data_IF_960948010771
#
_entry.id   IF_960948010771
#
_cell.length_a   1.000
_cell.length_b   1.000
_cell.length_c   1.000
_cell.angle_alpha   90.00
_cell.angle_beta   90.00
_cell.angle_gamma   90.00
#
_symmetry.space_group_name_H-M   'P 1'
#
loop_
_entity.id
_entity.type
_entity.pdbx_description
1 polymer ?
#
# COMPACT_ATOMS: atom_id res chain seq x y z
N UNK A 1 -50.99 45.01 9.45
CA UNK A 1 -49.74 46.14 8.76
C UNK A 1 -48.64 45.68 9.64
N UNK A 2 -47.13 45.89 9.56
CA UNK A 2 -46.28 45.21 7.94
C UNK A 2 -45.11 44.62 8.48
N UNK A 3 -44.51 43.34 8.10
CA UNK A 3 -43.13 42.72 8.38
C UNK A 3 -42.34 43.42 7.45
N UNK A 4 -40.86 43.24 7.07
CA UNK A 4 -39.79 43.04 7.96
C UNK A 4 -38.91 44.14 7.50
N UNK A 5 -37.83 43.47 8.32
CA UNK A 5 -36.20 42.83 7.69
C UNK A 5 -35.18 44.18 8.07
N UNK A 6 -34.41 43.33 8.64
CA UNK A 6 -33.24 43.40 8.08
C UNK A 6 -31.97 43.09 9.16
N UNK A 7 -31.62 41.55 8.59
CA UNK A 7 -29.87 40.96 8.85
C UNK A 7 -29.10 40.95 10.27
N UNK A 8 -29.24 39.89 10.75
CA UNK A 8 -28.97 39.41 11.52
C UNK A 8 -27.55 38.78 10.76
N UNK A 9 -26.16 40.00 10.83
CA UNK A 9 -24.27 39.62 10.29
C UNK A 9 -23.68 38.86 11.02
N UNK A 10 -23.85 37.36 11.58
CA UNK A 10 -23.16 36.82 11.84
C UNK A 10 -21.94 36.57 11.07
N UNK A 11 -21.07 37.33 11.05
CA UNK A 11 -19.57 36.82 10.49
C UNK A 11 -19.04 36.00 11.37
N UNK A 12 -19.20 34.69 10.34
CA UNK A 12 -18.11 33.48 10.42
C UNK A 12 -16.95 33.85 10.33
N UNK A 13 -16.02 34.16 11.76
CA UNK A 13 -14.78 34.17 11.44
C UNK A 13 -13.76 33.11 11.44
N UNK A 14 -13.50 33.33 9.81
CA UNK A 14 -12.37 32.17 9.37
C UNK A 14 -12.20 31.77 10.33
N UNK A 15 -11.90 30.56 10.49
CA UNK A 15 -11.45 29.67 11.34
C UNK A 15 -10.10 29.19 10.82
N UNK A 16 -9.10 30.30 10.69
CA UNK A 16 -7.58 30.45 10.26
C UNK A 16 -7.00 28.93 10.95
N UNK A 17 -7.03 27.93 10.07
CA UNK A 17 -6.08 26.73 10.83
C UNK A 17 -4.85 27.06 9.94
N UNK A 18 -3.36 27.03 10.43
CA UNK A 18 -2.16 27.29 9.92
C UNK A 18 -1.20 28.22 10.46
N UNK A 19 -0.52 28.23 11.29
CA UNK A 19 0.82 27.53 10.91
C UNK A 19 1.41 27.03 11.93
N UNK A 20 1.23 25.46 11.62
CA UNK A 20 2.84 24.73 12.59
C UNK A 20 3.97 25.11 12.60
N UNK A 21 4.76 25.33 13.88
CA UNK A 21 6.07 25.15 13.66
C UNK A 21 7.10 24.49 12.89
N UNK A 22 7.40 24.96 11.74
CA UNK A 22 8.66 24.67 11.04
C UNK A 22 9.22 23.27 11.65
N UNK A 23 9.05 22.36 10.67
CA UNK A 23 9.52 20.95 10.87
C UNK A 23 10.06 20.41 11.83
N UNK A 24 11.44 21.54 11.96
CA UNK A 24 12.64 21.12 13.18
C UNK A 24 11.74 21.83 14.59
N UNK A 25 11.23 22.87 14.91
CA UNK A 25 10.49 22.99 16.20
C UNK A 25 9.74 22.26 16.59
N UNK A 26 8.64 21.55 15.37
CA UNK A 26 7.46 20.36 16.15
C UNK A 26 9.01 19.35 16.72
N UNK A 27 9.84 19.02 15.81
CA UNK A 27 10.61 17.69 16.23
C UNK A 27 11.20 17.91 17.49
N UNK A 28 11.92 19.25 17.74
CA UNK A 28 12.51 19.83 18.97
C UNK A 28 11.00 19.63 20.08
N UNK A 29 10.04 20.07 19.83
CA UNK A 29 9.03 20.12 20.79
C UNK A 29 8.48 18.55 21.31
N UNK A 30 8.38 17.85 20.14
CA UNK A 30 8.06 16.43 20.36
C UNK A 30 8.90 15.70 21.31
N UNK A 31 10.17 16.25 20.67
CA UNK A 31 11.45 15.37 21.34
C UNK A 31 11.30 15.59 23.05
N UNK A 32 11.18 16.81 23.15
CA UNK A 32 11.39 17.45 24.31
C UNK A 32 10.32 17.17 25.36
N UNK A 33 9.01 16.95 24.65
CA UNK A 33 7.84 16.36 25.25
C UNK A 33 7.73 15.09 25.44
N UNK A 34 8.32 14.51 24.68
CA UNK A 34 8.90 12.94 24.96
C UNK A 34 9.83 12.45 26.00
N UNK A 35 11.26 13.54 26.21
CA UNK A 35 11.74 13.83 27.12
C UNK A 35 10.88 14.29 28.33
N UNK A 36 9.91 14.65 28.37
CA UNK A 36 9.72 15.20 29.85
C UNK A 36 8.75 13.89 30.28
N UNK A 37 8.16 12.97 29.61
CA UNK A 37 7.93 11.46 29.79
C UNK A 37 8.93 10.50 30.37
N UNK A 38 9.97 10.35 29.96
CA UNK A 38 11.24 9.74 30.56
C UNK A 38 11.75 10.28 31.86
N UNK A 39 11.89 8.71 32.43
CA UNK A 39 12.88 8.67 34.04
C UNK A 39 14.17 9.31 33.32
N UNK A 40 14.34 9.67 34.76
CA UNK A 40 15.93 10.76 34.73
C UNK A 40 16.95 10.06 34.31
N UNK A 41 17.26 9.10 34.82
CA UNK A 41 18.33 8.02 34.29
C UNK A 41 18.36 7.70 32.70
N UNK A 42 17.16 7.78 31.76
CA UNK A 42 16.58 7.63 30.58
C UNK A 42 17.16 8.93 29.76
N UNK A 43 16.92 10.21 30.45
CA UNK A 43 17.27 11.54 29.77
C UNK A 43 18.65 11.73 29.91
N UNK A 44 19.48 11.23 30.65
CA UNK A 44 21.06 11.58 31.14
C UNK A 44 21.50 11.07 30.14
N UNK A 45 21.37 8.75 29.70
CA UNK A 45 21.79 8.46 28.63
C UNK A 45 21.72 9.03 26.87
N UNK A 46 20.26 9.25 26.88
CA UNK A 46 19.95 9.59 25.34
C UNK A 46 20.47 11.69 25.39
N UNK A 47 21.45 12.16 26.01
CA UNK A 47 21.94 13.54 26.02
C UNK A 47 21.01 14.52 26.31
N UNK A 48 19.81 14.31 26.45
CA UNK A 48 18.94 15.48 27.10
C UNK A 48 19.36 15.40 28.39
N UNK A 49 19.41 16.61 28.79
CA UNK A 49 20.06 17.42 30.53
C UNK A 49 21.23 16.73 30.37
N UNK A 50 22.31 16.59 29.72
CA UNK A 50 23.87 16.61 29.70
C UNK A 50 24.17 17.52 31.16
N UNK A 51 23.29 18.84 31.10
CA UNK A 51 23.95 20.11 31.43
C UNK A 51 25.35 20.82 31.02
N UNK A 52 25.02 22.11 31.65
CA UNK A 52 26.27 23.10 31.46
C UNK A 52 27.21 23.09 32.48
N UNK A 53 28.47 23.38 32.09
CA UNK A 53 29.11 23.98 33.19
C UNK A 53 29.05 25.75 33.17
N UNK A 54 28.84 26.39 34.14
CA UNK A 54 28.93 27.60 34.52
C UNK A 54 29.82 28.31 34.96
N UNK A 55 31.06 28.98 34.70
CA UNK A 55 31.93 29.99 35.38
C UNK A 55 31.65 31.19 35.50
N UNK A 56 31.63 31.31 36.73
CA UNK A 56 31.22 32.86 37.41
C UNK A 56 32.65 33.37 38.11
N UNK A 57 33.01 34.78 37.27
CA UNK A 57 34.09 35.26 37.51
C UNK A 57 33.90 36.25 38.76
N UNK A 58 34.87 35.71 39.52
CA UNK A 58 34.49 37.31 40.78
C UNK A 58 35.78 37.57 41.53
N UNK A 59 36.41 39.10 40.80
CA UNK A 59 37.56 39.24 40.86
C UNK A 59 38.78 38.52 40.41
N UNK A 60 39.38 37.85 41.37
CA UNK A 60 40.96 36.71 40.87
C UNK A 60 40.41 35.46 41.19
N UNK A 61 38.65 34.98 41.33
CA UNK A 61 38.24 33.53 41.78
C UNK A 61 37.55 33.35 40.49
N UNK A 62 37.62 32.24 40.01
CA UNK A 62 36.53 31.53 39.52
C UNK A 62 35.56 30.88 40.11
N UNK A 63 34.50 30.96 39.92
CA UNK A 63 33.42 29.65 40.63
C UNK A 63 33.51 28.90 39.16
N UNK A 64 32.86 27.62 39.40
CA UNK A 64 32.63 26.44 38.72
C UNK A 64 31.67 25.91 39.33
N UNK A 65 30.18 25.82 38.67
CA UNK A 65 28.92 25.62 38.55
C UNK A 65 28.63 24.47 37.42
N UNK A 66 27.71 23.40 38.20
CA UNK A 66 27.24 22.72 36.94
C UNK A 66 25.83 22.71 36.89
N UNK A 67 25.01 23.68 35.86
CA UNK A 67 23.73 23.30 35.86
C UNK A 67 23.03 21.87 35.50
N UNK A 68 22.50 21.08 36.15
CA UNK A 68 21.92 19.87 35.27
C UNK A 68 20.03 20.11 35.54
N UNK A 69 19.53 20.53 34.64
CA UNK A 69 18.06 20.78 34.58
C UNK A 69 17.82 22.28 35.30
N UNK A 70 17.22 22.31 36.57
CA UNK A 70 16.71 23.58 37.08
C UNK A 70 17.98 23.76 38.30
N UNK A 71 18.68 22.74 38.63
CA UNK A 71 19.38 22.54 39.96
C UNK A 71 20.77 23.03 39.40
N UNK A 72 21.75 24.27 40.44
CA UNK A 72 22.55 24.19 40.18
C UNK A 72 23.45 24.10 41.07
N UNK A 73 24.35 23.21 41.31
CA UNK A 73 25.40 22.30 41.90
C UNK A 73 26.84 23.25 41.68
N UNK A 74 27.13 23.81 43.25
CA UNK A 74 28.52 24.42 43.31
C UNK A 74 29.66 23.20 43.32
N UNK A 75 31.13 23.53 42.26
CA UNK A 75 31.62 22.58 42.02
C UNK A 75 32.80 22.50 43.01
N UNK A 76 33.56 23.90 42.58
CA UNK A 76 34.81 24.40 43.03
C UNK A 76 34.99 25.77 43.10
N UNK A 77 36.05 26.67 43.44
CA UNK A 77 36.75 28.01 43.22
C UNK A 77 37.90 27.56 43.22
N UNK A 78 38.12 28.49 42.22
CA UNK A 78 39.44 28.14 41.61
C UNK A 78 40.44 29.50 41.27
N UNK A 79 41.39 29.76 41.87
CA UNK A 79 42.39 31.18 41.28
C UNK A 79 42.19 31.33 39.98
N UNK A 80 41.61 32.17 39.40
CA UNK A 80 42.13 32.49 37.90
C UNK A 80 43.37 32.97 37.29
N UNK A 81 44.14 33.28 38.32
CA UNK A 81 45.51 34.17 38.08
C UNK A 81 46.03 32.90 37.59
N UNK A 82 46.48 31.77 38.11
CA UNK A 82 47.14 30.61 38.16
C UNK A 82 46.31 29.78 36.61
N UNK A 83 45.25 29.88 36.19
CA UNK A 83 44.81 29.15 35.28
C UNK A 83 44.88 29.93 34.31
N UNK A 84 44.81 30.98 34.18
CA UNK A 84 45.14 31.67 32.85
C UNK A 84 46.49 31.64 32.33
N UNK A 85 47.42 31.30 33.37
CA UNK A 85 48.87 31.12 33.17
C UNK A 85 48.88 29.97 32.99
N UNK A 86 48.19 28.77 33.12
CA UNK A 86 48.26 27.18 32.56
C UNK A 86 47.74 27.27 31.03
N UNK A 87 46.59 28.03 30.57
CA UNK A 87 45.96 27.86 29.68
C UNK A 87 46.74 28.38 29.03
N UNK A 88 47.95 29.30 28.69
CA UNK A 88 48.66 29.48 27.79
C UNK A 88 49.78 28.53 27.76
N UNK A 89 49.86 27.60 28.26
CA UNK A 89 51.11 26.62 28.23
C UNK A 89 50.49 25.72 27.36
N UNK A 90 48.98 24.59 27.77
CA UNK A 90 48.55 23.60 27.58
C UNK A 90 47.29 23.58 26.98
N UNK A 91 47.17 25.07 26.62
CA UNK A 91 45.59 25.31 25.46
C UNK A 91 44.06 24.54 25.95
N UNK A 92 44.09 23.84 27.12
CA UNK A 92 42.92 23.18 28.00
C UNK A 92 43.07 23.48 29.09
N UNK A 93 43.35 24.53 30.16
CA UNK A 93 43.47 24.35 31.72
C UNK A 93 42.43 24.00 31.99
N UNK A 94 41.31 24.03 31.33
CA UNK A 94 39.96 23.99 32.68
C UNK A 94 39.33 22.52 32.49
N UNK A 95 39.70 22.11 31.12
CA UNK A 95 39.42 20.85 30.78
C UNK A 95 40.07 19.62 31.84
N UNK A 96 42.08 19.97 31.99
CA UNK A 96 42.68 18.69 32.75
C UNK A 96 41.89 19.48 34.15
N UNK A 97 41.68 20.18 35.15
CA UNK A 97 41.08 20.03 36.42
C UNK A 97 39.87 19.94 36.03
N UNK A 98 38.54 19.67 34.98
CA UNK A 98 37.58 19.20 35.20
C UNK A 98 37.21 17.69 34.90
N UNK A 99 36.88 16.65 35.71
CA UNK A 99 36.56 15.57 35.04
C UNK A 99 36.46 15.11 33.58
N UNK A 100 36.61 14.22 32.77
CA UNK A 100 36.17 13.83 31.49
C UNK A 100 34.91 14.24 31.43
N UNK A 101 33.96 13.37 31.60
CA UNK A 101 32.13 13.58 32.12
C UNK A 101 32.18 15.01 31.88
N UNK A 102 32.93 16.09 32.61
CA UNK A 102 32.36 17.76 32.64
C UNK A 102 32.93 18.30 31.64
N UNK A 103 34.44 18.00 31.27
CA UNK A 103 35.18 18.84 29.93
C UNK A 103 34.48 18.32 28.62
N UNK A 104 33.83 17.81 28.49
CA UNK A 104 32.79 17.24 27.57
C UNK A 104 31.84 18.48 27.40
N UNK A 105 31.32 18.97 28.58
CA UNK A 105 30.39 19.67 28.51
C UNK A 105 30.33 21.07 28.36
N UNK A 106 29.49 21.98 27.68
CA UNK A 106 29.72 23.20 26.94
C UNK A 106 29.87 24.17 27.96
N UNK A 107 30.59 25.23 28.26
CA UNK A 107 31.59 26.17 29.48
C UNK A 107 30.66 27.59 28.54
N UNK A 108 29.84 28.44 29.86
CA UNK A 108 29.57 29.01 29.31
C UNK A 108 29.64 30.46 30.43
N UNK A 109 30.06 31.34 30.51
CA UNK A 109 30.19 32.51 31.33
C UNK A 109 28.47 33.12 32.20
N UNK A 110 28.58 32.92 33.40
CA UNK A 110 27.43 33.42 33.98
C UNK A 110 27.74 34.66 34.59
N UNK A 111 27.41 35.49 33.91
CA UNK A 111 27.24 37.21 34.55
C UNK A 111 26.36 37.05 35.62
N UNK A 112 26.98 37.92 36.38
CA UNK A 112 25.91 38.41 37.87
C UNK A 112 24.27 39.69 37.52
N UNK A 113 23.64 39.27 38.13
CA UNK A 113 22.43 39.86 37.83
C UNK A 113 22.37 40.98 37.68
N UNK A 114 23.15 41.73 38.37
CA UNK A 114 23.24 43.46 38.09
C UNK A 114 24.16 43.88 37.19
N UNK A 115 24.97 43.11 36.43
CA UNK A 115 25.21 43.54 35.19
C UNK A 115 24.57 43.62 33.67
N UNK A 116 23.04 43.21 33.92
CA UNK A 116 22.29 43.23 33.03
C UNK A 116 21.19 44.36 33.26
N UNK A 117 20.27 44.54 32.13
CA UNK A 117 19.31 45.44 32.21
C UNK A 117 18.47 44.57 31.76
N UNK A 118 17.11 44.04 32.22
CA UNK A 118 16.16 43.25 31.49
C UNK A 118 15.07 43.99 31.76
N UNK A 119 14.22 44.13 30.54
CA UNK A 119 12.95 44.77 29.58
C UNK A 119 12.07 43.59 29.36
N UNK A 120 10.84 43.69 29.70
CA UNK A 120 9.41 43.25 29.03
C UNK A 120 9.28 43.83 27.97
N UNK A 121 9.10 43.32 26.75
CA UNK A 121 8.10 43.86 25.34
C UNK A 121 7.36 42.75 25.15
N UNK A 122 6.08 43.34 23.97
CA UNK A 122 5.80 43.02 23.37
C UNK A 122 5.78 42.72 22.12
N UNK A 123 6.18 41.26 21.28
CA UNK A 123 6.44 41.49 19.80
C UNK A 123 5.65 40.46 19.06
N UNK A 124 5.21 40.51 17.76
CA UNK A 124 3.95 39.19 16.89
C UNK A 124 4.73 38.21 17.03
N UNK A 125 3.67 37.65 16.98
CA UNK A 125 3.96 35.95 17.22
C UNK A 125 4.43 35.55 15.48
N UNK A 126 4.92 36.62 14.91
CA UNK A 126 5.56 36.43 13.78
C UNK A 126 7.20 36.45 13.78
N UNK A 127 7.37 37.30 14.95
CA UNK A 127 8.85 37.15 15.22
C UNK A 127 9.25 36.07 15.99
N UNK A 128 8.86 35.45 16.36
CA UNK A 128 9.46 34.18 17.23
C UNK A 128 10.55 33.42 16.55
N UNK A 129 10.61 33.19 14.98
CA UNK A 129 11.84 32.46 14.09
C UNK A 129 13.02 33.13 13.82
N UNK A 130 12.95 35.02 14.34
CA UNK A 130 13.83 35.97 14.28
C UNK A 130 13.76 36.71 15.41
N UNK A 131 13.74 36.26 16.39
CA UNK A 131 13.67 36.91 17.39
C UNK A 131 14.95 37.48 17.93
N UNK A 132 15.86 37.19 17.95
CA UNK A 132 17.10 38.02 17.89
C UNK A 132 17.35 39.40 17.15
N UNK A 133 17.06 39.02 15.80
CA UNK A 133 17.01 39.96 14.55
C UNK A 133 15.91 40.90 15.49
N UNK A 134 14.69 40.75 15.39
CA UNK A 134 13.62 41.72 15.55
C UNK A 134 14.19 42.58 16.89
N UNK A 135 14.71 42.16 17.80
CA UNK A 135 14.79 42.43 19.10
C UNK A 135 16.05 43.28 18.76
N UNK A 136 16.95 43.47 18.04
CA UNK A 136 18.25 43.97 17.89
C UNK A 136 17.61 45.27 17.78
N UNK A 137 16.48 45.59 16.76
CA UNK A 137 16.31 46.71 15.99
C UNK A 137 15.05 47.91 17.69
N UNK A 138 14.53 46.98 18.11
CA UNK A 138 13.93 47.74 19.04
C UNK A 138 15.33 47.90 20.60
N UNK A 139 16.26 47.84 20.58
CA UNK A 139 16.98 47.89 21.71
C UNK A 139 17.11 49.25 21.25
N UNK A 140 17.63 50.22 21.14
CA UNK A 140 17.66 51.91 20.61
C UNK A 140 16.19 52.16 21.59
N UNK A 141 14.96 51.69 21.08
CA UNK A 141 13.69 52.23 21.56
C UNK A 141 13.38 51.74 23.15
N UNK A 142 13.64 50.83 23.54
CA UNK A 142 13.76 50.39 24.85
C UNK A 142 14.41 49.86 25.75
N UNK A 143 15.78 50.92 25.12
CA UNK A 143 17.16 50.68 26.51
C UNK A 143 17.82 51.75 25.69
N UNK A 144 18.33 52.47 27.05
CA UNK A 144 19.47 53.97 26.99
C UNK A 144 20.28 53.45 26.17
N UNK A 145 20.78 52.75 25.82
CA UNK A 145 21.89 51.94 24.95
C UNK A 145 21.86 51.72 23.24
N UNK A 146 22.55 52.02 22.68
CA UNK A 146 22.65 50.98 21.48
C UNK A 146 23.20 50.11 21.07
N UNK A 147 22.38 49.28 20.13
CA UNK A 147 22.74 48.31 19.89
C UNK A 147 24.33 47.30 19.25
N UNK A 148 24.80 48.21 19.11
CA UNK A 148 26.33 48.15 19.12
C UNK A 148 27.18 48.27 20.21
N UNK A 149 26.93 48.89 20.86
CA UNK A 149 27.44 48.89 22.19
C UNK A 149 27.06 48.07 23.17
N UNK A 150 25.87 47.35 23.66
CA UNK A 150 25.34 46.28 24.24
C UNK A 150 25.53 44.73 23.47
N UNK A 151 25.80 43.55 24.07
CA UNK A 151 25.36 42.34 24.15
C UNK A 151 24.14 42.26 24.41
N UNK A 152 23.38 41.15 23.38
CA UNK A 152 21.98 41.18 23.86
C UNK A 152 21.27 39.82 23.50
N UNK A 153 20.31 39.47 24.16
CA UNK A 153 19.61 38.34 23.45
C UNK A 153 18.55 38.42 24.40
N UNK A 154 17.11 37.27 23.51
CA UNK A 154 15.56 37.56 24.73
C UNK A 154 15.19 35.97 24.60
N UNK A 155 14.42 35.88 25.78
CA UNK A 155 13.40 34.78 25.72
C UNK A 155 12.06 35.17 25.94
N UNK A 156 11.26 34.41 25.48
CA UNK A 156 10.09 34.17 25.58
C UNK A 156 9.75 33.86 26.92
N UNK A 157 8.61 34.62 27.49
CA UNK A 157 7.85 34.35 28.55
C UNK A 157 6.44 33.64 28.74
N UNK A 158 6.21 34.17 27.64
CA UNK A 158 4.50 33.50 26.59
C UNK A 158 3.98 33.83 25.88
N UNK A 159 3.36 32.80 25.14
CA UNK A 159 2.22 33.66 23.64
C UNK A 159 0.68 33.60 24.17
N UNK A 160 0.91 35.20 24.05
CA UNK A 160 -0.82 35.54 24.41
C UNK A 160 -1.53 35.48 22.57
N UNK A 161 -2.28 34.53 23.25
CA UNK A 161 -3.59 33.76 22.31
C UNK A 161 -4.29 34.46 21.71
N UNK A 162 -5.10 35.49 22.56
CA UNK A 162 -6.28 36.33 22.27
C UNK A 162 -5.86 37.46 21.09
N UNK A 163 -4.45 37.77 21.08
CA UNK A 163 -3.98 38.94 20.40
C UNK A 163 -3.10 38.89 19.36
N UNK A 164 -2.33 37.62 19.48
CA UNK A 164 -1.25 37.18 18.56
C UNK A 164 -0.05 37.95 18.54
N UNK A 165 0.04 38.23 20.21
CA UNK A 165 1.42 38.82 20.58
C UNK A 165 2.24 38.17 21.25
N UNK A 166 3.53 37.85 21.38
CA UNK A 166 4.52 37.71 22.20
C UNK A 166 5.18 38.15 23.44
N UNK A 167 5.42 37.36 24.89
CA UNK A 167 5.22 38.72 25.73
C UNK A 167 6.76 38.02 26.30
N UNK A 168 7.81 39.15 25.48
CA UNK A 168 9.37 38.41 25.23
C UNK A 168 10.48 39.25 26.79
N UNK A 169 10.97 38.84 27.05
CA UNK A 169 12.54 39.77 27.75
C UNK A 169 13.45 39.79 27.13
N UNK A 170 13.51 40.92 27.19
CA UNK A 170 15.15 41.55 26.65
C UNK A 170 16.08 41.42 27.46
N UNK A 171 17.30 40.60 27.19
CA UNK A 171 18.30 41.04 28.41
C UNK A 171 18.95 41.99 27.44
N UNK A 172 19.99 42.68 28.33
CA UNK A 172 20.88 43.41 27.80
C UNK A 172 22.17 43.80 28.80
N UNK A 173 23.26 43.63 28.41
CA UNK A 173 24.36 43.81 28.98
C UNK A 173 25.26 44.83 28.04
N UNK A 174 26.27 45.93 28.63
CA UNK A 174 27.04 46.92 28.19
C UNK A 174 28.08 45.82 27.78
N UNK A 175 28.86 46.03 26.61
CA UNK A 175 29.84 45.34 25.98
C UNK A 175 31.09 45.72 26.70
N UNK A 176 31.41 46.65 27.09
CA UNK A 176 32.44 46.93 28.09
C UNK A 176 32.48 46.07 29.38
N UNK A 177 31.41 45.87 30.04
CA UNK A 177 31.46 44.41 31.38
C UNK A 177 31.88 43.35 30.91
N UNK A 178 31.15 43.31 29.49
CA UNK A 178 31.58 41.65 29.32
C UNK A 178 33.16 41.36 28.46
N UNK A 179 33.35 42.71 28.01
CA UNK A 179 35.31 42.81 27.58
C UNK A 179 35.69 42.35 28.43
N UNK A 180 35.52 43.29 29.89
CA UNK A 180 36.00 43.58 31.19
C UNK A 180 36.47 41.48 31.75
N UNK A 181 35.10 41.01 31.84
CA UNK A 181 34.98 39.80 32.06
C UNK A 181 35.76 38.38 31.07
N UNK A 182 35.81 39.24 29.59
CA UNK A 182 36.73 38.22 28.80
C UNK A 182 38.22 38.30 29.27
N UNK A 183 38.47 39.63 29.54
CA UNK A 183 40.14 39.97 29.26
C UNK A 183 40.62 39.34 30.69
N UNK A 184 39.92 39.37 31.79
CA UNK A 184 40.02 38.51 33.29
C UNK A 184 40.08 37.28 32.85
N UNK A 185 39.42 36.48 31.84
CA UNK A 185 39.51 35.10 31.63
C UNK A 185 40.39 35.09 30.55
N UNK A 186 41.26 36.14 30.08
CA UNK A 186 42.44 35.66 28.77
C UNK A 186 42.08 34.61 27.80
N UNK A 187 43.28 33.93 27.76
CA UNK A 187 42.93 32.52 26.80
C UNK A 187 41.50 32.27 26.49
N UNK A 188 40.95 31.44 28.25
CA UNK A 188 39.82 30.53 28.23
C UNK A 188 38.47 31.63 27.94
N UNK A 189 38.55 32.34 28.12
CA UNK A 189 37.31 32.73 27.18
C UNK A 189 36.97 32.42 25.89
N UNK A 190 37.89 31.83 24.82
CA UNK A 190 37.87 31.58 23.47
C UNK A 190 37.06 30.45 24.00
N UNK A 191 37.02 29.70 24.90
CA UNK A 191 37.00 28.27 24.78
C UNK A 191 34.43 28.54 25.11
N UNK A 192 34.80 29.68 25.64
CA UNK A 192 33.14 29.86 25.46
C UNK A 192 31.98 29.32 24.74
N UNK A 193 31.32 28.11 24.89
CA UNK A 193 30.41 27.89 24.19
C UNK A 193 29.08 28.96 24.31
N UNK A 194 28.81 30.05 25.09
CA UNK A 194 27.77 30.71 25.36
C UNK A 194 28.48 31.75 26.51
N UNK A 195 27.49 32.92 26.74
CA UNK A 195 27.04 33.88 28.01
C UNK A 195 26.12 34.10 28.22
N UNK A 196 25.40 33.74 29.47
CA UNK A 196 24.34 33.78 30.17
C UNK A 196 24.28 34.92 31.43
N UNK A 197 22.94 35.19 31.91
CA UNK A 197 22.62 36.37 33.16
C UNK A 197 22.13 35.45 34.16
N UNK A 198 22.68 35.66 35.54
CA UNK A 198 21.95 35.13 36.80
C UNK A 198 20.35 36.00 37.09
N UNK A 199 19.59 35.34 36.95
CA UNK A 199 18.19 36.07 38.05
C UNK A 199 18.33 36.50 39.02
N UNK A 200 17.70 36.96 39.22
CA UNK A 200 17.35 37.61 40.92
C UNK A 200 17.48 36.35 41.90
N UNK A 201 17.44 35.26 41.36
CA UNK A 201 17.27 34.14 42.28
C UNK A 201 18.71 33.38 42.29
N UNK A 202 19.72 33.78 41.44
CA UNK A 202 21.06 33.12 40.97
C UNK A 202 20.83 32.06 40.30
N UNK A 203 19.90 31.55 39.20
CA UNK A 203 19.55 30.75 38.47
C UNK A 203 19.80 31.58 37.06
N UNK A 204 20.66 30.80 36.05
CA UNK A 204 20.62 31.62 34.85
C UNK A 204 19.37 31.99 34.00
N UNK A 205 19.07 33.01 33.55
CA UNK A 205 17.93 33.40 32.80
C UNK A 205 17.79 32.37 31.75
N UNK A 206 18.71 31.74 31.01
CA UNK A 206 18.92 30.92 29.58
C UNK A 206 18.65 31.30 28.41
N UNK A 207 19.14 32.46 28.44
CA UNK A 207 19.99 34.34 27.38
C UNK A 207 20.85 33.37 27.38
N UNK A 208 21.50 33.62 25.53
CA UNK A 208 22.96 33.44 25.06
C UNK A 208 23.26 34.72 24.45
N UNK A 209 24.06 35.42 25.26
CA UNK A 209 24.11 37.02 24.75
C UNK A 209 25.52 36.94 23.64
N UNK A 210 26.07 35.49 23.77
CA UNK A 210 27.37 35.51 22.53
C UNK A 210 26.31 35.48 21.58
N UNK A 211 27.51 35.99 20.30
CA UNK A 211 26.90 36.15 18.85
C UNK A 211 27.16 34.61 18.42
N UNK A 212 26.12 34.11 17.58
CA UNK A 212 26.43 32.30 16.96
C UNK A 212 27.51 32.17 16.06
N UNK A 213 27.98 33.39 15.66
CA UNK A 213 29.63 33.13 14.78
C UNK A 213 31.00 33.00 15.84
N UNK A 214 30.35 33.83 17.18
CA UNK A 214 31.79 33.64 18.25
C UNK A 214 31.39 32.29 19.27
N UNK A 215 30.50 31.64 19.09
CA UNK A 215 29.63 30.00 19.72
C UNK A 215 31.19 29.33 19.75
N UNK A 216 31.96 28.77 19.98
CA UNK A 216 32.85 27.75 20.36
C UNK A 216 31.80 26.27 20.27
N UNK A 217 32.00 25.72 19.05
CA UNK A 217 31.02 24.38 19.29
C UNK A 217 31.63 23.68 19.71
N UNK A 218 31.70 22.92 21.25
CA UNK A 218 32.10 21.26 21.22
C UNK A 218 31.34 20.67 20.61
N UNK A 219 31.83 19.65 19.78
CA UNK A 219 31.36 18.45 19.19
C UNK A 219 30.68 17.93 20.60
N UNK A 220 29.13 17.20 20.33
CA UNK A 220 28.39 16.52 21.21
C UNK A 220 28.93 15.26 20.29
N UNK A 221 29.54 14.37 21.31
CA UNK A 221 29.63 12.81 20.77
C UNK A 221 28.59 12.01 21.03
N UNK A 222 27.77 12.41 21.57
CA UNK A 222 26.21 11.82 22.01
C UNK A 222 25.38 12.38 20.38
N UNK A 223 25.53 12.98 20.07
CA UNK A 223 25.49 13.75 18.59
C UNK A 223 25.16 12.74 17.43
N UNK A 224 26.25 12.02 17.14
CA UNK A 224 27.15 10.99 16.57
C UNK A 224 26.65 9.88 17.04
N UNK A 225 26.87 9.84 18.21
CA UNK A 225 25.92 8.10 18.68
C UNK A 225 24.54 8.07 18.16
N UNK A 226 24.19 9.39 18.29
CA UNK A 226 22.74 9.60 18.02
C UNK A 226 22.15 9.13 16.80
N UNK A 227 23.13 9.85 15.81
CA UNK A 227 22.78 9.87 14.05
C UNK A 227 23.20 8.47 13.71
N UNK A 228 24.38 7.55 14.30
CA UNK A 228 25.14 6.28 14.21
C UNK A 228 22.91 5.40 14.58
N UNK A 229 22.74 5.76 15.61
CA UNK A 229 21.60 4.57 16.02
C UNK A 229 20.28 4.93 15.45
N UNK A 230 20.21 6.72 15.12
CA UNK A 230 19.41 6.59 14.12
C UNK A 230 18.99 5.99 12.59
N UNK A 231 20.62 6.18 12.19
CA UNK A 231 20.94 5.27 10.82
C UNK A 231 20.43 3.26 11.04
N UNK A 232 20.39 3.02 12.03
CA UNK A 232 20.73 1.89 12.29
C UNK A 232 19.14 1.37 12.62
N UNK A 233 18.49 2.52 13.72
CA UNK A 233 17.09 2.05 13.07
C UNK A 233 16.20 2.02 11.78
N UNK A 234 16.68 3.12 11.17
CA UNK A 234 16.52 3.26 9.63
C UNK A 234 17.03 1.82 8.67
N UNK A 235 17.58 1.74 8.96
CA UNK A 235 17.78 0.48 8.52
C UNK A 235 17.38 -1.04 8.82
N UNK A 236 17.06 -1.12 10.52
CA UNK A 236 15.70 -2.13 10.83
C UNK A 236 15.01 -1.91 10.32
N UNK A 237 14.15 -0.48 9.80
CA UNK A 237 12.70 -0.16 9.61
C UNK A 237 12.88 -0.88 8.16
N UNK A 238 14.43 -0.58 6.93
CA UNK A 238 14.16 -0.91 6.16
C UNK A 238 13.55 -2.51 6.05
N UNK A 239 15.10 -3.03 6.66
CA UNK A 239 14.63 -5.23 6.95
C UNK A 239 13.27 -5.21 7.18
N UNK A 240 12.88 -4.57 7.88
CA UNK A 240 11.34 -4.89 8.55
C UNK A 240 10.46 -4.93 7.10
N UNK A 241 10.72 -3.95 6.55
CA UNK A 241 9.62 -3.69 5.61
C UNK A 241 9.82 -4.54 4.32
N UNK A 242 11.33 -4.79 4.11
CA UNK A 242 11.59 -5.92 3.04
C UNK A 242 11.33 -6.77 3.14
N UNK A 243 11.57 -7.63 4.68
CA UNK A 243 10.88 -9.04 5.00
C UNK A 243 9.38 -9.01 4.41
N UNK A 244 8.56 -7.81 5.68
CA UNK A 244 6.98 -8.01 4.85
C UNK A 244 6.44 -8.11 3.21
N UNK A 245 7.32 -7.27 2.92
CA UNK A 245 6.94 -7.53 1.32
C UNK A 245 7.59 -8.93 0.62
N UNK A 246 8.48 -9.35 1.08
CA UNK A 246 9.05 -11.20 0.57
C UNK A 246 7.85 -12.03 1.57
N UNK A 247 7.35 -11.89 2.46
CA UNK A 247 6.58 -12.46 2.79
C UNK A 247 4.88 -12.90 2.64
N UNK A 248 4.84 -11.12 1.58
CA UNK A 248 3.77 -11.20 0.88
C UNK A 248 3.89 -11.40 -0.47
N UNK A 249 4.94 -11.53 -0.84
CA UNK A 249 5.10 -12.28 -2.02
C UNK A 249 5.43 -13.70 -2.03
N UNK A 250 5.47 -13.99 -0.98
CA UNK A 250 5.88 -15.61 -0.86
C UNK A 250 4.36 -16.09 -0.81
N UNK A 251 3.42 -15.36 0.46
CA UNK A 251 2.38 -15.79 0.23
C UNK A 251 1.43 -15.97 -1.12
N UNK A 252 1.69 -14.65 -1.89
CA UNK A 252 0.84 -14.32 -2.85
C UNK A 252 1.08 -15.59 -3.76
N UNK A 253 2.47 -15.88 -4.49
CA UNK A 253 2.69 -17.50 -5.03
C UNK A 253 2.28 -18.62 -4.28
N UNK A 254 2.26 -18.83 -3.29
CA UNK A 254 1.53 -20.04 -2.05
C UNK A 254 -0.14 -19.88 -3.35
N UNK A 255 -0.50 -18.87 -3.10
CA UNK A 255 -2.18 -19.00 -3.29
C UNK A 255 -2.03 -19.59 -4.90
N UNK A 256 -1.27 -18.57 -5.34
CA UNK A 256 -1.50 -18.56 -7.02
C UNK A 256 -1.15 -20.36 -7.28
N UNK A 257 -0.09 -21.02 -6.83
CA UNK A 257 -0.07 -22.51 -7.03
C UNK A 257 -1.41 -23.51 -6.57
N UNK A 258 -1.92 -23.23 -5.81
CA UNK A 258 -3.21 -23.56 -5.31
C UNK A 258 -4.36 -23.43 -6.12
N UNK A 259 -4.34 -22.17 -6.73
CA UNK A 259 -5.01 -21.71 -8.00
C UNK A 259 -5.19 -22.73 -9.08
N UNK A 260 -3.92 -22.57 -9.19
CA UNK A 260 -3.54 -23.57 -10.27
C UNK A 260 -3.63 -24.88 -10.22
N UNK A 261 -4.05 -25.47 -9.06
CA UNK A 261 -3.62 -26.88 -9.33
C UNK A 261 -5.44 -27.03 -9.17
N UNK A 262 -5.97 -26.53 -8.50
CA UNK A 262 -7.33 -27.00 -8.63
C UNK A 262 -8.35 -26.40 -10.05
N UNK A 263 -7.52 -25.41 -11.04
CA UNK A 263 -8.06 -25.23 -12.17
C UNK A 263 -7.81 -26.30 -13.20
N UNK A 264 -6.00 -27.04 -12.96
CA UNK A 264 -6.02 -28.33 -13.40
C UNK A 264 -7.38 -29.36 -13.09
N UNK A 265 -7.71 -29.33 -11.59
CA UNK A 265 -8.53 -30.88 -11.63
C UNK A 265 -10.02 -30.27 -12.10
N UNK A 266 -10.35 -29.02 -12.33
CA UNK A 266 -11.39 -28.72 -13.09
C UNK A 266 -11.48 -29.06 -14.21
N UNK A 267 -10.41 -28.82 -15.10
CA UNK A 267 -9.90 -28.65 -16.92
C UNK A 267 -9.95 -30.40 -16.81
N UNK A 268 -9.93 -31.32 -15.92
CA UNK A 268 -9.95 -32.47 -16.22
C UNK A 268 -11.16 -33.08 -16.02
N UNK A 269 -12.19 -32.66 -15.43
CA UNK A 269 -13.66 -32.85 -14.78
C UNK A 269 -14.25 -32.53 -16.29
N UNK A 270 -13.94 -31.26 -16.83
CA UNK A 270 -14.44 -30.30 -17.68
C UNK A 270 -14.53 -31.85 -19.34
N UNK A 271 -13.18 -31.56 -19.64
CA UNK A 271 -12.88 -32.39 -20.46
C UNK A 271 -13.54 -34.43 -20.15
N UNK A 272 -13.11 -34.82 -18.95
CA UNK A 272 -14.37 -36.07 -18.80
C UNK A 272 -15.67 -36.36 -19.46
N UNK A 273 -16.70 -34.96 -18.90
CA UNK A 273 -17.85 -34.79 -19.39
C UNK A 273 -18.22 -34.61 -20.95
N UNK A 274 -17.13 -34.10 -21.15
CA UNK A 274 -16.86 -33.66 -22.93
C UNK A 274 -17.13 -34.80 -23.69
N UNK A 275 -16.14 -35.69 -23.22
CA UNK A 275 -16.28 -37.08 -23.69
C UNK A 275 -17.75 -37.96 -23.51
N UNK A 276 -18.19 -38.51 -22.17
CA UNK A 276 -18.89 -38.70 -21.72
C UNK A 276 -20.40 -38.06 -22.82
N UNK A 277 -20.07 -37.12 -23.25
CA UNK A 277 -21.46 -36.39 -23.54
C UNK A 277 -21.18 -36.94 -25.12
N UNK A 278 -20.23 -36.94 -26.05
CA UNK A 278 -19.57 -37.45 -27.19
C UNK A 278 -20.40 -38.71 -27.47
N UNK A 279 -19.92 -39.56 -26.69
CA UNK A 279 -20.57 -41.10 -26.45
C UNK A 279 -21.94 -41.12 -26.82
N UNK A 280 -22.74 -40.48 -25.83
CA UNK A 280 -23.67 -40.21 -25.63
C UNK A 280 -24.45 -40.19 -27.15
N UNK A 281 -23.89 -38.78 -27.67
CA UNK A 281 -24.22 -38.50 -28.66
C UNK A 281 -24.30 -39.21 -30.10
N UNK A 282 -22.94 -40.17 -30.11
CA UNK A 282 -22.71 -40.57 -30.75
C UNK A 282 -24.04 -42.39 -30.75
N UNK A 283 -23.89 -42.71 -29.88
CA UNK A 283 -24.80 -43.50 -29.44
C UNK A 283 -26.77 -43.77 -30.08
N UNK A 284 -26.87 -42.08 -29.82
CA UNK A 284 -28.21 -41.96 -30.02
C UNK A 284 -28.31 -41.56 -31.85
N UNK A 285 -27.06 -40.83 -32.38
CA UNK A 285 -26.95 -41.03 -33.65
C UNK A 285 -26.83 -42.36 -34.17
N UNK A 286 -26.54 -43.68 -33.60
CA UNK A 286 -26.53 -44.91 -34.68
C UNK A 286 -27.64 -45.64 -34.38
N UNK A 287 -28.87 -45.16 -33.03
CA UNK A 287 -30.14 -45.74 -32.82
C UNK A 287 -30.52 -45.29 -33.81
N UNK A 288 -30.53 -44.38 -33.86
CA UNK A 288 -31.31 -43.50 -35.17
C UNK A 288 -31.23 -44.48 -36.81
N UNK A 289 -29.96 -43.85 -37.06
CA UNK A 289 -29.66 -45.18 -38.35
C UNK A 289 -29.98 -46.74 -38.34
N UNK A 290 -30.10 -47.06 -37.25
CA UNK A 290 -30.89 -48.23 -36.97
C UNK A 290 -32.24 -48.53 -37.06
N UNK A 291 -32.93 -47.42 -36.86
CA UNK A 291 -34.41 -47.36 -36.89
C UNK A 291 -34.99 -46.98 -38.26
N UNK A 292 -34.11 -46.82 -38.78
CA UNK A 292 -34.78 -46.05 -40.69
C UNK A 292 -34.66 -47.60 -41.54
N UNK A 293 -33.85 -48.45 -41.42
CA UNK A 293 -34.25 -49.81 -42.16
C UNK A 293 -35.20 -50.40 -41.52
N UNK A 294 -35.85 -50.94 -42.51
CA UNK A 294 -37.12 -52.21 -42.37
C UNK A 294 -36.03 -53.54 -41.92
N UNK A 295 -36.96 -54.07 -41.11
CA UNK A 295 -36.29 -54.81 -40.54
C UNK A 295 -36.43 -56.36 -41.62
N UNK A 296 -34.53 -56.78 -41.84
CA UNK A 296 -34.76 -57.72 -42.58
C UNK A 296 -35.54 -58.85 -42.38
N UNK A 297 -35.88 -59.04 -41.12
CA UNK A 297 -36.79 -60.25 -40.97
C UNK A 297 -38.46 -59.76 -41.36
N UNK A 298 -38.95 -58.87 -41.62
CA UNK A 298 -40.05 -58.27 -42.23
C UNK A 298 -40.12 -58.67 -43.32
N UNK A 299 -38.72 -58.31 -44.38
CA UNK A 299 -38.82 -58.57 -46.02
C UNK A 299 -38.94 -60.07 -45.84
N UNK A 300 -38.16 -60.98 -45.17
CA UNK A 300 -38.22 -62.25 -46.00
C UNK A 300 -39.61 -63.07 -45.60
N UNK A 301 -40.56 -62.21 -44.30
CA UNK A 301 -41.84 -62.92 -44.23
C UNK A 301 -42.75 -62.94 -45.45
N UNK A 302 -42.80 -61.43 -45.88
CA UNK A 302 -43.40 -61.28 -47.35
C UNK A 302 -42.90 -61.71 -48.49
N UNK A 303 -41.62 -61.96 -48.72
CA UNK A 303 -41.19 -62.98 -49.97
C UNK A 303 -41.81 -64.05 -49.99
N UNK A 304 -41.63 -64.98 -48.66
CA UNK A 304 -42.11 -66.39 -48.50
C UNK A 304 -43.72 -66.34 -48.91
N UNK A 305 -44.74 -65.31 -48.76
CA UNK A 305 -45.95 -65.64 -48.51
C UNK A 305 -46.46 -65.02 -50.01
N UNK A 306 -45.17 -64.38 -50.90
CA UNK A 306 -45.88 -64.14 -51.82
C UNK A 306 -45.42 -64.74 -53.23
N UNK A 307 -44.30 -66.13 -52.80
CA UNK A 307 -43.30 -66.66 -53.69
C UNK A 307 -44.42 -67.57 -53.85
N UNK A 308 -44.73 -68.15 -55.25
CA UNK A 308 -45.00 -69.51 -55.65
C UNK A 308 -44.55 -70.48 -55.24
N UNK A 309 -45.27 -71.61 -54.72
CA UNK A 309 -44.51 -72.86 -54.46
C UNK A 309 -43.99 -73.84 -55.58
N UNK A 310 -43.83 -73.16 -57.15
CA UNK A 310 -43.18 -73.05 -58.03
C UNK A 310 -42.26 -72.47 -58.55
N UNK A 311 -41.62 -71.62 -57.79
CA UNK A 311 -40.14 -71.22 -57.95
C UNK A 311 -39.31 -71.07 -56.58
N UNK A 312 -38.33 -71.56 -57.02
CA UNK A 312 -36.82 -71.79 -56.48
C UNK A 312 -35.91 -70.56 -56.19
N UNK A 313 -35.93 -69.88 -55.60
CA UNK A 313 -34.40 -68.69 -55.33
C UNK A 313 -33.36 -69.52 -54.81
N UNK A 314 -32.14 -69.44 -55.56
CA UNK A 314 -31.23 -69.60 -55.51
C UNK A 314 -30.45 -68.55 -54.85
N UNK A 315 -30.26 -67.54 -54.84
CA UNK A 315 -29.72 -66.30 -54.37
C UNK A 315 -30.68 -64.84 -54.10
N UNK A 316 -30.78 -64.32 -52.84
CA UNK A 316 -31.64 -63.37 -52.13
C UNK A 316 -30.30 -62.43 -51.72
N UNK A 317 -29.66 -61.58 -52.09
CA UNK A 317 -29.08 -60.10 -52.09
C UNK A 317 -29.82 -58.68 -51.31
N UNK A 318 -29.23 -58.57 -50.78
CA UNK A 318 -30.37 -56.96 -49.99
C UNK A 318 -29.16 -56.56 -49.93
N UNK A 319 -29.00 -54.99 -50.57
CA UNK A 319 -27.92 -53.83 -50.92
C UNK A 319 -28.46 -52.39 -50.43
N UNK A 320 -28.50 -52.08 -49.20
CA UNK A 320 -29.17 -50.35 -48.92
C UNK A 320 -30.62 -50.70 -49.23
N UNK A 321 -30.70 -50.13 -50.22
CA UNK A 321 -32.28 -50.08 -50.87
C UNK A 321 -32.65 -50.58 -51.92
N UNK A 322 -31.99 -51.69 -52.27
CA UNK A 322 -32.05 -52.76 -53.22
C UNK A 322 -32.33 -53.96 -53.09
N UNK A 323 -33.46 -54.83 -53.29
CA UNK A 323 -33.59 -56.08 -53.40
C UNK A 323 -33.10 -56.47 -54.60
N UNK A 324 -32.24 -57.84 -54.71
CA UNK A 324 -32.30 -58.42 -55.55
C UNK A 324 -32.33 -60.22 -55.58
N UNK A 325 -33.24 -60.67 -56.40
CA UNK A 325 -33.68 -62.13 -56.48
C UNK A 325 -33.09 -62.91 -57.54
N UNK A 326 -32.17 -63.87 -57.63
CA UNK A 326 -31.92 -64.65 -58.35
C UNK A 326 -32.68 -66.43 -58.24
N UNK A 327 -33.29 -66.86 -59.09
CA UNK A 327 -34.02 -68.27 -58.97
C UNK A 327 -34.08 -69.18 -60.19
N UNK A 328 -34.91 -69.98 -60.14
CA UNK A 328 -35.66 -70.57 -61.20
C UNK A 328 -37.28 -70.40 -61.07
N UNK A 329 -38.20 -70.44 -62.07
CA UNK A 329 -39.39 -70.43 -62.12
C UNK A 329 -40.52 -70.66 -63.36
N UNK A 330 -41.32 -71.45 -63.34
CA UNK A 330 -42.20 -72.32 -64.01
C UNK A 330 -43.13 -71.11 -65.11
N UNK A 331 -42.89 -70.10 -64.36
CA UNK A 331 -43.69 -68.81 -64.52
C UNK A 331 -43.19 -66.88 -64.37
N UNK A 332 -41.98 -67.28 -64.68
CA UNK A 332 -40.86 -66.11 -64.39
C UNK A 332 -41.59 -65.00 -64.94
N UNK A 333 -42.42 -64.57 -65.60
CA UNK A 333 -42.90 -63.43 -66.22
C UNK A 333 -43.89 -62.50 -65.49
N UNK A 334 -44.80 -63.91 -64.93
CA UNK A 334 -45.96 -63.64 -63.76
C UNK A 334 -45.37 -63.04 -62.28
N UNK A 335 -44.27 -63.70 -62.12
CA UNK A 335 -43.83 -63.57 -60.63
C UNK A 335 -43.72 -61.73 -60.81
N UNK A 336 -43.72 -60.79 -61.83
CA UNK A 336 -43.39 -59.07 -61.41
C UNK A 336 -44.99 -58.76 -60.72
N UNK A 337 -46.18 -59.43 -61.27
CA UNK A 337 -47.69 -59.37 -61.42
C UNK A 337 -47.62 -60.08 -59.72
N UNK A 338 -46.66 -60.63 -59.10
CA UNK A 338 -47.05 -61.44 -57.75
C UNK A 338 -46.55 -60.71 -56.64
N UNK A 339 -45.40 -59.91 -57.13
CA UNK A 339 -44.48 -59.13 -56.04
C UNK A 339 -44.96 -57.80 -56.30
N UNK A 340 -45.76 -57.03 -56.85
CA UNK A 340 -46.18 -56.16 -56.64
C UNK A 340 -47.14 -56.21 -55.97
N UNK A 341 -47.50 -54.71 -55.08
CA UNK A 341 -48.12 -54.30 -53.88
C UNK A 341 -47.75 -54.50 -52.92
N UNK A 342 -46.68 -55.35 -52.35
CA UNK A 342 -46.12 -54.91 -51.23
C UNK A 342 -45.53 -53.78 -50.61
N UNK A 343 -45.73 -53.53 -49.10
CA UNK A 343 -45.32 -52.22 -48.50
C UNK A 343 -44.05 -52.03 -48.65
N UNK A 344 -42.95 -53.48 -48.17
CA UNK A 344 -42.13 -53.22 -47.72
C UNK A 344 -41.07 -53.13 -49.36
N UNK A 345 -41.41 -53.02 -50.45
CA UNK A 345 -40.36 -52.81 -51.70
C UNK A 345 -41.70 -52.15 -52.99
N UNK A 346 -40.96 -51.75 -53.56
CA UNK A 346 -41.86 -51.38 -54.98
C UNK A 346 -40.86 -51.39 -56.23
N UNK A 347 -41.97 -51.62 -57.36
CA UNK A 347 -41.17 -51.74 -58.90
C UNK A 347 -40.14 -52.63 -58.76
N UNK A 348 -41.15 -53.84 -58.41
CA UNK A 348 -40.65 -55.47 -59.14
C UNK A 348 -40.33 -55.01 -60.49
N UNK A 349 -38.77 -55.46 -61.06
CA UNK A 349 -38.65 -55.27 -62.39
C UNK A 349 -37.49 -56.50 -62.65
N UNK A 350 -37.59 -57.26 -63.73
CA UNK A 350 -36.81 -58.54 -64.11
C UNK A 350 -35.36 -57.38 -64.67
N UNK A 351 -34.39 -58.23 -64.08
CA UNK A 351 -33.08 -57.67 -64.55
C UNK A 351 -32.16 -58.44 -65.13
N UNK A 352 -32.64 -58.55 -66.65
CA UNK A 352 -32.21 -59.28 -67.68
C UNK A 352 -33.27 -60.39 -68.46
N UNK A 353 -32.72 -60.49 -69.46
CA UNK A 353 -33.42 -61.83 -70.77
C UNK A 353 -33.59 -63.24 -69.35
N UNK A 354 -34.86 -63.42 -69.52
CA UNK A 354 -35.57 -64.97 -68.86
C UNK A 354 -34.49 -66.13 -69.99
N UNK A 355 -33.63 -67.11 -68.98
CA UNK A 355 -33.12 -68.17 -69.60
C UNK A 355 -33.31 -69.05 -69.80
N UNK A 356 -34.01 -69.88 -70.68
CA UNK A 356 -34.71 -71.10 -70.51
C UNK A 356 -32.77 -72.25 -69.45
N UNK A 357 -33.47 -72.92 -68.57
CA UNK A 357 -32.27 -74.00 -68.30
C UNK A 357 -33.35 -75.24 -68.49
N UNK A 358 -31.88 -75.69 -68.98
CA UNK A 358 -32.13 -77.16 -70.22
C UNK A 358 -32.19 -78.41 -69.13
N UNK A 359 -31.70 -78.52 -67.92
CA UNK A 359 -31.66 -79.37 -67.42
C UNK A 359 -33.29 -79.43 -66.25
N UNK A 360 -33.99 -77.97 -66.00
CA UNK A 360 -35.32 -78.38 -64.91
C UNK A 360 -36.11 -77.92 -65.73
N UNK A 361 -35.97 -77.56 -67.30
CA UNK A 361 -37.31 -77.15 -67.96
C UNK A 361 -37.98 -75.95 -67.12
N UNK A 362 -37.57 -75.23 -66.62
CA UNK A 362 -37.61 -73.97 -65.72
C UNK A 362 -37.18 -72.56 -66.10
N UNK A 363 -37.47 -71.28 -66.05
CA UNK A 363 -36.64 -70.03 -66.96
C UNK A 363 -36.23 -69.81 -65.25
N UNK A 364 -34.71 -69.24 -66.15
CA UNK A 364 -33.67 -68.56 -64.56
C UNK A 364 -34.02 -67.00 -64.81
N UNK A 365 -34.41 -66.90 -63.37
CA UNK A 365 -34.76 -64.87 -63.45
C UNK A 365 -33.89 -64.41 -62.46
N UNK A 366 -33.33 -63.10 -62.82
CA UNK A 366 -33.55 -62.65 -62.16
C UNK A 366 -34.26 -61.13 -61.81
N UNK A 367 -34.97 -61.12 -60.79
CA UNK A 367 -35.48 -60.07 -60.09
C UNK A 367 -34.73 -58.73 -59.25
N UNK A 368 -35.04 -57.39 -59.48
CA UNK A 368 -34.58 -56.37 -58.90
C UNK A 368 -35.72 -55.58 -58.27
N UNK A 369 -35.99 -55.22 -57.18
CA UNK A 369 -37.09 -54.15 -56.42
C UNK A 369 -36.47 -53.14 -55.62
N UNK A 370 -37.07 -52.33 -55.08
CA UNK A 370 -36.28 -51.29 -54.55
C UNK A 370 -36.66 -51.49 -52.76
N UNK A 371 -36.65 -51.68 -51.82
CA UNK A 371 -36.86 -51.49 -50.84
C UNK A 371 -37.57 -50.12 -50.19
N UNK A 372 -38.67 -50.07 -49.73
CA UNK A 372 -39.27 -49.18 -49.14
C UNK A 372 -38.84 -48.72 -47.67
N UNK A 373 -38.64 -47.41 -47.61
CA UNK A 373 -38.22 -46.91 -46.38
C UNK A 373 -39.79 -46.97 -45.61
N UNK A 374 -39.49 -47.57 -44.10
CA UNK A 374 -40.89 -47.72 -43.27
C UNK A 374 -41.54 -46.40 -43.13
N UNK A 375 -42.82 -46.26 -43.29
CA UNK A 375 -43.86 -45.61 -42.98
C UNK A 375 -43.50 -45.20 -41.86
N UNK A 376 -42.81 -43.81 -41.10
CA UNK A 376 -42.21 -43.47 -40.11
C UNK A 376 -43.33 -43.18 -39.27
N UNK A 377 -43.45 -44.42 -38.00
CA UNK A 377 -44.76 -44.34 -36.50
C UNK A 377 -44.07 -42.97 -35.97
N UNK A 378 -44.75 -42.36 -36.14
CA UNK A 378 -44.37 -40.71 -35.43
C UNK A 378 -44.47 -41.29 -33.58
N UNK A 379 -43.17 -40.70 -33.54
CA UNK A 379 -42.51 -41.07 -32.03
C UNK A 379 -43.50 -40.04 -31.34
N UNK A 380 -43.56 -40.80 -30.11
CA UNK A 380 -44.95 -39.58 -29.13
C UNK A 380 -44.13 -38.50 -28.35
N UNK A 381 -42.80 -38.23 -28.18
CA UNK A 381 -42.00 -37.86 -27.97
C UNK A 381 -41.34 -36.36 -28.12
N UNK A 382 -41.66 -35.41 -29.08
CA UNK A 382 -42.05 -34.47 -29.24
C UNK A 382 -42.62 -33.23 -28.87
N UNK A 383 -42.06 -32.58 -27.85
CA UNK A 383 -42.85 -31.82 -27.24
C UNK A 383 -42.95 -30.66 -27.74
N UNK A 384 -43.72 -29.93 -28.29
CA UNK A 384 -44.09 -28.65 -29.31
C UNK A 384 -43.46 -27.44 -28.64
N UNK A 385 -42.29 -27.29 -29.65
CA UNK A 385 -42.06 -25.75 -29.34
C UNK A 385 -43.05 -24.93 -28.61
N UNK A 386 -42.50 -23.78 -28.04
CA UNK A 386 -43.01 -23.01 -27.08
C UNK A 386 -44.58 -22.02 -28.28
N UNK A 387 -45.37 -22.04 -27.88
CA UNK A 387 -46.64 -21.25 -28.93
C UNK A 387 -46.05 -19.86 -27.91
N UNK A 388 -45.94 -19.04 -29.07
CA UNK A 388 -45.89 -16.93 -28.53
C UNK A 388 -47.10 -16.96 -27.90
N UNK A 389 -46.44 -16.19 -26.74
CA UNK A 389 -47.41 -14.87 -25.35
C UNK A 389 -47.14 -14.42 -26.13
N UNK A 390 -49.01 -13.93 -26.22
CA UNK A 390 -49.25 -12.62 -26.47
C UNK A 390 -48.36 -11.61 -26.04
N UNK A 391 -48.03 -10.01 -26.58
CA UNK A 391 -47.43 -9.24 -26.17
C UNK A 391 -48.94 -8.08 -26.40
N UNK A 392 -49.23 -7.16 -25.46
CA UNK A 392 -50.32 -6.31 -25.85
C UNK A 392 -50.22 -5.03 -26.37
N UNK A 393 -51.02 -4.50 -27.49
CA UNK A 393 -50.83 -3.39 -28.57
C UNK A 393 -50.51 -2.48 -27.78
N UNK A 394 -49.74 -1.42 -28.09
CA UNK A 394 -49.41 0.64 -27.92
C UNK A 394 -51.49 0.42 -27.35
N UNK A 395 -51.08 1.58 -26.49
CA UNK A 395 -52.14 2.52 -26.42
C UNK A 395 -52.02 3.96 -26.98
N UNK A 396 -52.47 4.37 -27.98
CA UNK A 396 -52.30 6.21 -28.21
C UNK A 396 -52.78 6.69 -27.64
N UNK A 397 -52.40 7.69 -26.51
CA UNK A 397 -52.41 9.08 -26.36
C UNK A 397 -50.94 9.99 -26.69
#
# INVERSE_FOLDING_TARGET
MSQPGSTIGVRLGRVGTHLVPGVGGYLSWWGRSLAAGLPPALRQTLGFGRGRVLLQVDADEMQLCRQCDDALIDMARVPLPPLVARSHADGDALGSLLGPRLAELPRWLLLPAASSLTRRINLPASALERLRDVVGFEIDRQTPFTAEAVAFDARVLGRRESDGQLDVELVVVPRHLLDQQRTAMGPLASELAGVDVAGTDGAPLGVNLLPPEQRRRRRDPAAVWNAVLAGVALLATVALLWQLLENRRSAAAALEQVIASQADAGRRSAMQRQQLTAVLEGQVFLDRLRAERAPTTEILDELTRRLPDTTYLEKLSINGDQLMLIGLSTKAAALIGELQGAEQWRSPALAGALQPDPQSGRDRFTLTANLAAPAATPDPTNPAPPKTADAPAPRDR
#
